data_IF_895668600396
#
_entry.id   IF_895668600396
#
_cell.length_a   1.000
_cell.length_b   1.000
_cell.length_c   1.000
_cell.angle_alpha   90.00
_cell.angle_beta   90.00
_cell.angle_gamma   90.00
#
_symmetry.space_group_name_H-M   'P 1'
#
loop_
_entity.id
_entity.type
_entity.pdbx_description
1 polymer ?
#
# COMPACT_ATOMS: atom_id res chain seq x y z
N UNK A 1 -26.98 -17.37 -8.85
CA UNK A 1 -27.45 -15.58 -9.20
C UNK A 1 -29.02 -15.69 -8.49
N UNK A 2 -29.16 -14.52 -7.88
CA UNK A 2 -30.83 -14.22 -7.32
C UNK A 2 -31.19 -14.19 -9.15
N UNK A 3 -32.19 -15.14 -9.16
CA UNK A 3 -33.20 -15.06 -10.77
C UNK A 3 -34.77 -14.40 -10.14
N UNK A 4 -35.62 -13.36 -10.51
CA UNK A 4 -36.40 -12.83 -10.52
C UNK A 4 -37.45 -13.13 -11.56
N UNK A 5 -38.86 -13.30 -11.50
CA UNK A 5 -39.68 -13.54 -12.40
C UNK A 5 -40.54 -12.86 -12.18
N UNK A 6 -40.95 -11.87 -12.96
CA UNK A 6 -42.44 -10.98 -12.64
C UNK A 6 -42.83 -11.14 -14.21
N UNK A 7 -44.40 -11.78 -13.92
CA UNK A 7 -45.17 -11.05 -15.16
C UNK A 7 -44.70 -11.97 -16.77
N UNK A 8 -43.85 -13.06 -16.38
CA UNK A 8 -42.85 -14.10 -17.09
C UNK A 8 -41.89 -12.97 -18.10
N UNK A 9 -41.86 -11.99 -17.50
CA UNK A 9 -40.13 -11.80 -17.63
C UNK A 9 -39.21 -12.43 -16.50
N UNK A 10 -38.23 -13.00 -17.18
CA UNK A 10 -36.95 -13.40 -16.54
C UNK A 10 -35.70 -12.37 -16.19
N UNK A 11 -35.43 -12.12 -15.01
CA UNK A 11 -34.06 -10.74 -15.18
C UNK A 11 -33.19 -11.41 -13.65
N UNK A 12 -31.86 -11.18 -14.00
CA UNK A 12 -31.12 -10.77 -13.09
C UNK A 12 -31.22 -9.79 -12.18
N UNK A 13 -30.83 -10.01 -10.32
CA UNK A 13 -30.99 -9.20 -9.62
C UNK A 13 -29.27 -8.75 -9.42
N UNK A 14 -29.21 -7.53 -10.29
CA UNK A 14 -27.85 -7.07 -10.84
C UNK A 14 -26.71 -6.35 -9.52
N UNK A 15 -27.58 -6.35 -7.94
CA UNK A 15 -26.83 -5.69 -6.83
C UNK A 15 -25.57 -6.63 -6.57
N UNK A 16 -24.47 -6.00 -7.42
CA UNK A 16 -23.50 -6.33 -7.24
C UNK A 16 -22.31 -6.75 -7.96
N UNK A 17 -23.20 -6.53 -9.62
CA UNK A 17 -22.23 -6.83 -10.95
C UNK A 17 -22.36 -5.28 -11.48
N UNK A 18 -20.53 -5.61 -11.94
CA UNK A 18 -20.58 -4.03 -12.23
C UNK A 18 -20.81 -4.02 -13.94
N UNK A 19 -20.88 -3.23 -14.70
CA UNK A 19 -21.52 -2.95 -15.76
C UNK A 19 -19.81 -3.98 -17.15
N UNK A 20 -20.49 -4.57 -18.25
CA UNK A 20 -19.67 -4.83 -18.87
C UNK A 20 -18.56 -4.16 -19.45
N UNK A 21 -17.41 -4.32 -18.84
CA UNK A 21 -16.31 -3.43 -19.66
C UNK A 21 -15.53 -4.26 -21.04
N UNK A 22 -15.44 -3.61 -21.39
CA UNK A 22 -14.09 -3.65 -22.95
C UNK A 22 -12.70 -3.09 -22.77
N UNK A 23 -12.06 -4.17 -23.09
CA UNK A 23 -10.47 -3.61 -22.55
C UNK A 23 -9.87 -4.14 -24.18
N UNK A 24 -8.69 -3.05 -24.50
CA UNK A 24 -8.11 -3.32 -25.46
C UNK A 24 -6.95 -4.61 -25.34
N UNK A 25 -6.28 -4.52 -26.37
CA UNK A 25 -4.91 -5.86 -25.79
C UNK A 25 -4.02 -5.26 -24.88
N UNK A 26 -3.42 -4.09 -25.01
CA UNK A 26 -2.85 -3.19 -25.20
C UNK A 26 -3.13 -2.84 -23.31
N UNK A 27 -4.26 -2.50 -22.90
CA UNK A 27 -4.91 -2.61 -21.67
C UNK A 27 -5.31 -3.37 -20.90
N UNK A 28 -5.64 -4.71 -21.64
CA UNK A 28 -5.48 -6.23 -20.79
C UNK A 28 -3.70 -6.76 -20.45
N UNK A 29 -2.55 -6.17 -21.34
CA UNK A 29 -1.73 -6.45 -21.10
C UNK A 29 -1.19 -6.06 -19.69
N UNK A 30 -1.59 -4.57 -20.11
CA UNK A 30 -1.23 -4.07 -18.65
C UNK A 30 -1.76 -3.98 -17.19
N UNK A 31 -2.80 -4.73 -17.15
CA UNK A 31 -3.45 -5.51 -15.80
C UNK A 31 -2.87 -6.80 -15.66
N UNK A 32 -2.44 -7.79 -16.99
CA UNK A 32 -1.82 -8.80 -16.78
C UNK A 32 -0.10 -8.97 -15.86
N UNK A 33 0.55 -7.78 -16.31
CA UNK A 33 1.72 -7.42 -15.63
C UNK A 33 1.54 -6.74 -14.34
N UNK A 34 0.57 -5.97 -13.84
CA UNK A 34 0.27 -5.43 -12.66
C UNK A 34 -0.09 -6.39 -11.53
N UNK A 35 -1.05 -7.78 -12.19
CA UNK A 35 -1.04 -8.85 -11.80
C UNK A 35 0.18 -9.73 -11.31
N UNK A 36 0.65 -9.80 -12.37
CA UNK A 36 2.03 -10.88 -12.24
C UNK A 36 3.34 -10.23 -11.37
N UNK A 37 2.96 -8.60 -11.11
CA UNK A 37 3.98 -7.98 -9.81
C UNK A 37 3.30 -8.28 -8.61
N UNK A 38 2.17 -7.95 -8.35
CA UNK A 38 1.29 -8.58 -7.80
C UNK A 38 1.80 -9.65 -6.82
N UNK A 39 1.26 -10.85 -7.62
CA UNK A 39 1.82 -12.58 -7.63
C UNK A 39 2.54 -12.43 -6.72
N UNK A 40 4.21 -11.88 -7.33
CA UNK A 40 5.61 -12.01 -6.68
C UNK A 40 5.37 -11.74 -5.27
N UNK A 41 4.76 -10.67 -4.31
CA UNK A 41 4.48 -10.12 -3.18
C UNK A 41 3.20 -10.90 -2.43
N UNK A 42 2.54 -11.69 -3.26
CA UNK A 42 1.42 -11.90 -2.17
C UNK A 42 1.82 -12.77 -1.27
N UNK A 43 0.69 -12.68 0.12
CA UNK A 43 1.69 -13.17 1.51
C UNK A 43 0.28 -14.26 1.48
N UNK A 44 -0.64 -14.26 0.74
CA UNK A 44 -1.81 -15.13 0.65
C UNK A 44 -3.10 -15.23 -0.67
N UNK A 45 -3.53 -15.75 -1.20
CA UNK A 45 -4.29 -16.53 -1.98
C UNK A 45 -5.93 -15.91 -1.75
N UNK A 46 -5.99 -15.18 -2.66
CA UNK A 46 -7.33 -14.46 -2.66
C UNK A 46 -7.99 -14.81 -3.82
N UNK A 47 -9.50 -15.69 -3.38
CA UNK A 47 -9.87 -16.58 -4.51
C UNK A 47 -10.82 -15.72 -5.33
N UNK A 48 -11.12 -14.62 -4.95
CA UNK A 48 -11.58 -12.91 -5.40
C UNK A 48 -10.93 -12.89 -6.51
N UNK A 49 -10.02 -12.60 -5.84
CA UNK A 49 -8.53 -12.08 -7.16
C UNK A 49 -8.29 -13.25 -8.45
N UNK A 50 -8.00 -13.99 -7.95
CA UNK A 50 -7.66 -15.20 -9.01
C UNK A 50 -9.09 -15.68 -10.16
N UNK A 51 -10.65 -15.57 -9.21
CA UNK A 51 -11.54 -15.74 -10.08
C UNK A 51 -11.15 -14.64 -11.17
N UNK A 52 -10.85 -13.15 -10.81
CA UNK A 52 -11.25 -11.95 -11.71
C UNK A 52 -9.99 -12.35 -13.10
N UNK A 53 -8.84 -12.84 -12.59
CA UNK A 53 -8.11 -12.87 -13.68
C UNK A 53 -8.48 -13.89 -14.39
N UNK A 54 -8.95 -15.05 -14.06
CA UNK A 54 -9.40 -16.07 -14.79
C UNK A 54 -10.51 -15.82 -15.68
N UNK A 55 -11.17 -14.73 -15.39
CA UNK A 55 -12.53 -14.60 -16.15
C UNK A 55 -11.89 -13.42 -17.85
N UNK A 56 -10.65 -12.73 -16.97
CA UNK A 56 -9.89 -11.84 -17.84
C UNK A 56 -8.81 -12.98 -18.52
N UNK A 57 -8.45 -13.62 -18.38
CA UNK A 57 -7.83 -14.98 -19.28
C UNK A 57 -8.81 -15.22 -19.96
N UNK A 58 -10.01 -15.47 -19.87
CA UNK A 58 -10.81 -16.33 -21.32
C UNK A 58 -11.43 -15.69 -21.68
N UNK A 59 -10.95 -14.03 -21.80
CA UNK A 59 -10.82 -13.16 -23.33
C UNK A 59 -9.88 -12.85 -23.92
N UNK A 60 -8.19 -13.79 -23.45
CA UNK A 60 -7.14 -13.58 -24.02
C UNK A 60 -6.82 -14.16 -25.07
N UNK A 61 -6.01 -14.09 -25.70
CA UNK A 61 -5.49 -14.96 -26.81
C UNK A 61 -3.73 -15.46 -26.45
N UNK A 62 -3.81 -16.57 -26.96
CA UNK A 62 -2.20 -16.88 -26.50
C UNK A 62 -1.23 -15.97 -26.71
N UNK A 63 -0.09 -15.56 -25.97
CA UNK A 63 0.66 -16.55 -24.73
C UNK A 63 0.21 -15.80 -23.75
N UNK A 64 -0.73 -14.64 -23.79
CA UNK A 64 -1.36 -13.82 -22.62
C UNK A 64 -2.42 -14.78 -21.93
N UNK A 65 -3.15 -15.77 -22.22
CA UNK A 65 -3.78 -16.70 -21.54
C UNK A 65 -3.31 -17.51 -20.54
N UNK A 66 -2.34 -18.21 -21.19
CA UNK A 66 -1.37 -19.04 -20.60
C UNK A 66 -0.70 -18.54 -19.60
N UNK A 67 -0.47 -17.14 -19.54
CA UNK A 67 0.05 -16.54 -18.80
C UNK A 67 -0.18 -16.21 -17.54
N UNK A 68 -1.57 -15.97 -17.60
CA UNK A 68 -2.64 -15.36 -16.03
C UNK A 68 -2.97 -16.64 -15.64
N UNK A 69 -3.27 -17.85 -16.30
CA UNK A 69 -3.19 -19.17 -15.71
C UNK A 69 -2.41 -19.67 -14.81
N UNK A 70 -0.85 -19.26 -15.54
CA UNK A 70 0.00 -19.59 -14.53
C UNK A 70 -0.18 -18.63 -13.88
N UNK A 71 -0.22 -17.46 -13.49
CA UNK A 71 -0.08 -16.68 -12.43
C UNK A 71 -1.14 -17.15 -11.26
N UNK A 72 -2.21 -17.85 -11.65
CA UNK A 72 -3.26 -17.81 -10.78
C UNK A 72 -2.86 -19.18 -10.32
N UNK A 73 -2.34 -19.83 -10.73
CA UNK A 73 -1.42 -21.34 -9.90
C UNK A 73 -1.04 -20.93 -9.19
N UNK A 74 0.44 -20.00 -9.28
CA UNK A 74 1.40 -19.19 -8.52
C UNK A 74 0.94 -18.49 -7.23
N UNK A 75 -0.45 -18.20 -7.39
CA UNK A 75 -1.32 -17.26 -6.20
C UNK A 75 -1.48 -18.54 -5.35
N UNK A 76 -2.29 -18.99 -6.31
CA UNK A 76 -3.04 -20.52 -5.43
C UNK A 76 -2.25 -21.07 -4.56
N UNK A 77 -0.97 -21.75 -4.77
CA UNK A 77 -0.03 -21.82 -3.84
C UNK A 77 0.20 -21.78 -2.43
N UNK A 78 0.02 -20.23 -2.26
CA UNK A 78 0.42 -18.92 -1.24
C UNK A 78 -1.09 -19.21 -0.51
N UNK A 79 -1.35 -20.49 0.79
CA UNK A 79 -2.17 -20.02 1.71
C UNK A 79 -2.32 -18.52 2.33
N UNK A 80 -3.66 -18.69 2.08
CA UNK A 80 -4.58 -17.32 2.08
C UNK A 80 -4.82 -17.67 3.80
N UNK A 81 -4.99 -16.33 4.06
CA UNK A 81 -5.74 -16.58 5.92
C UNK A 81 -7.44 -15.46 5.64
N UNK A 82 -8.35 -16.59 5.65
CA UNK A 82 -9.14 -16.30 5.60
C UNK A 82 -9.88 -15.01 6.43
N UNK A 83 -9.47 -15.17 7.97
CA UNK A 83 -9.75 -14.07 8.58
C UNK A 83 -9.31 -12.76 8.48
N UNK A 84 -8.26 -12.48 7.48
CA UNK A 84 -7.65 -11.44 7.24
C UNK A 84 -8.45 -11.16 5.80
N UNK A 85 -8.72 -11.69 4.93
CA UNK A 85 -9.60 -11.80 3.91
C UNK A 85 -11.03 -11.60 4.04
N UNK A 86 -11.58 -11.53 5.17
CA UNK A 86 -12.73 -11.41 5.82
C UNK A 86 -13.04 -10.14 6.11
N UNK A 87 -11.74 -9.78 7.06
CA UNK A 87 -11.47 -8.67 7.57
C UNK A 87 -11.49 -7.74 6.51
N UNK A 88 -10.32 -7.49 5.48
CA UNK A 88 -10.08 -6.40 4.61
C UNK A 88 -11.62 -6.28 3.61
N UNK A 89 -12.07 -7.35 3.07
CA UNK A 89 -13.93 -7.11 3.11
C UNK A 89 -14.87 -6.17 3.57
N UNK A 90 -14.81 -6.31 4.78
CA UNK A 90 -15.80 -6.08 5.99
C UNK A 90 -14.97 -4.41 6.09
N UNK A 91 -13.81 -4.20 5.94
CA UNK A 91 -13.10 -2.74 6.17
C UNK A 91 -13.70 -2.17 4.48
N UNK A 92 -13.03 -2.82 3.42
CA UNK A 92 -14.23 -2.22 2.27
C UNK A 92 -14.98 -2.32 2.26
N UNK A 93 -16.21 -2.80 2.44
CA UNK A 93 -17.45 -2.56 2.55
C UNK A 93 -17.73 -1.58 3.33
N UNK A 94 -17.55 -1.06 4.34
CA UNK A 94 -17.83 0.06 5.51
C UNK A 94 -17.36 1.68 4.63
N UNK A 95 -15.36 1.27 3.85
CA UNK A 95 -15.39 2.38 3.11
C UNK A 95 -16.37 2.69 1.50
N UNK A 96 -16.43 1.67 0.97
CA UNK A 96 -17.63 1.79 -0.16
C UNK A 96 -18.94 2.54 0.34
N UNK A 97 -19.30 2.21 1.48
CA UNK A 97 -20.33 2.41 2.06
C UNK A 97 -20.82 3.46 2.91
N UNK A 98 -19.21 4.23 3.12
CA UNK A 98 -19.18 5.76 3.63
C UNK A 98 -19.71 5.10 5.36
N UNK A 99 -18.99 4.12 5.83
CA UNK A 99 -19.85 3.47 6.77
C UNK A 99 -18.69 4.01 8.30
N UNK A 100 -18.93 4.42 9.46
CA UNK A 100 -17.79 4.40 10.13
C UNK A 100 -18.08 3.25 10.50
N UNK A 101 -16.45 2.81 10.87
CA UNK A 101 -15.68 1.44 11.62
C UNK A 101 -15.21 1.53 13.32
N UNK A 102 -15.84 0.87 13.98
CA UNK A 102 -15.07 0.83 15.27
C UNK A 102 -14.74 -0.60 15.63
N UNK A 103 -13.03 -0.73 15.96
CA UNK A 103 -12.17 -1.51 16.31
C UNK A 103 -11.02 -1.23 17.36
N UNK A 104 -10.54 -2.74 17.72
CA UNK A 104 -9.85 -2.65 18.53
C UNK A 104 -8.08 -2.62 18.09
N UNK A 105 -7.21 -1.87 18.38
CA UNK A 105 -6.43 -1.45 17.68
C UNK A 105 -4.51 -1.82 18.67
N UNK A 106 -3.60 -2.38 18.37
CA UNK A 106 -2.21 -2.78 18.89
C UNK A 106 -1.72 -1.92 17.96
N UNK A 107 -1.23 -0.67 18.95
CA UNK A 107 -0.11 0.25 17.86
C UNK A 107 1.00 -0.46 18.47
N UNK A 108 2.07 -0.36 17.30
CA UNK A 108 3.30 -0.70 17.41
C UNK A 108 4.11 0.44 17.79
N UNK A 109 4.12 1.70 17.89
CA UNK A 109 5.18 2.60 18.20
C UNK A 109 4.94 3.34 19.24
N UNK A 110 3.76 4.15 19.58
CA UNK A 110 3.48 5.09 20.70
C UNK A 110 3.57 4.24 21.85
N UNK A 111 3.18 2.87 22.25
CA UNK A 111 3.06 2.24 23.45
C UNK A 111 2.78 0.67 22.71
N UNK A 112 3.89 0.52 22.53
CA UNK A 112 4.09 -1.39 21.67
C UNK A 112 2.95 -2.25 22.68
N UNK A 113 2.11 -2.75 22.15
CA UNK A 113 1.28 -4.16 22.91
C UNK A 113 0.06 -3.12 23.25
N UNK A 114 -0.38 -2.13 23.45
CA UNK A 114 -1.33 -1.22 24.13
C UNK A 114 -2.16 -1.81 23.00
N UNK A 115 -3.80 -1.53 24.04
CA UNK A 115 -4.60 -2.19 23.05
C UNK A 115 -5.60 -0.85 23.25
N UNK A 116 -6.19 0.22 21.83
CA UNK A 116 -6.64 1.01 22.26
C UNK A 116 -8.18 0.77 21.53
N UNK A 117 -9.36 0.93 21.66
CA UNK A 117 -10.26 1.24 20.80
C UNK A 117 -10.47 2.31 19.95
N UNK A 118 -10.55 2.16 18.51
CA UNK A 118 -10.66 3.30 18.17
C UNK A 118 -12.29 3.06 16.89
N UNK A 119 -12.40 4.51 16.49
CA UNK A 119 -13.92 4.64 16.49
C UNK A 119 -13.18 5.82 14.61
N UNK A 120 -13.45 4.99 13.48
CA UNK A 120 -12.69 5.76 12.24
C UNK A 120 -13.85 5.62 11.40
N UNK A 121 -13.72 7.11 10.32
CA UNK A 121 -14.55 7.04 9.16
C UNK A 121 -13.55 6.92 7.93
N UNK A 122 -13.12 5.68 7.74
CA UNK A 122 -12.80 5.09 6.25
C UNK A 122 -12.50 5.84 5.51
N UNK A 123 -11.55 6.33 4.75
CA UNK A 123 -11.25 7.47 3.76
C UNK A 123 -10.89 6.65 2.59
N UNK A 124 -9.37 5.84 2.84
CA UNK A 124 -8.89 5.08 1.26
C UNK A 124 -8.39 3.62 2.36
N UNK A 125 -8.35 2.61 1.42
CA UNK A 125 -7.95 1.31 1.79
C UNK A 125 -6.52 1.48 0.85
N UNK A 126 -5.20 1.25 1.53
CA UNK A 126 -3.65 1.32 0.92
C UNK A 126 -2.96 0.02 1.09
N UNK A 127 -2.80 -0.36 -0.18
CA UNK A 127 -1.60 -1.66 0.13
C UNK A 127 0.01 -0.94 0.46
N UNK A 128 0.86 -1.40 1.02
CA UNK A 128 2.21 -1.13 1.12
C UNK A 128 2.97 -1.99 0.30
N UNK A 129 3.91 -1.58 -0.28
CA UNK A 129 4.76 -2.16 -1.08
C UNK A 129 6.03 -2.38 -0.29
N UNK A 130 6.28 -2.03 0.48
CA UNK A 130 7.44 -1.83 1.75
C UNK A 130 7.11 -2.86 2.58
N UNK A 131 6.16 -2.75 2.98
CA UNK A 131 5.74 -3.82 4.91
C UNK A 131 4.62 -5.21 3.92
N UNK A 132 4.48 -4.88 2.85
CA UNK A 132 3.12 -6.09 2.09
C UNK A 132 2.32 -6.09 2.65
N UNK A 133 1.81 -5.21 3.76
CA UNK A 133 0.56 -5.41 4.57
C UNK A 133 -0.37 -4.03 3.97
N UNK A 134 -1.79 -4.42 4.45
CA UNK A 134 -2.82 -3.50 3.94
C UNK A 134 -3.05 -2.41 4.75
N UNK A 135 -3.53 -1.16 5.25
CA UNK A 135 -3.31 -0.27 5.96
C UNK A 135 -5.13 1.05 5.56
N UNK A 136 -5.72 1.08 6.38
CA UNK A 136 -6.64 1.83 6.57
C UNK A 136 -6.46 3.50 6.56
N UNK A 137 -6.62 4.32 6.09
CA UNK A 137 -6.77 5.87 6.29
C UNK A 137 -7.68 6.36 6.48
N UNK A 138 -7.99 7.24 7.97
CA UNK A 138 -8.97 7.99 8.16
C UNK A 138 -9.54 8.53 9.17
N UNK A 139 -10.34 9.10 9.50
CA UNK A 139 -10.25 10.17 10.93
C UNK A 139 -10.74 9.58 11.56
N UNK A 140 -9.94 9.46 13.21
CA UNK A 140 -10.12 8.54 14.34
C UNK A 140 -11.38 9.65 14.43
N UNK A 141 -12.20 9.84 15.23
CA UNK A 141 -12.92 10.31 15.77
C UNK A 141 -12.60 10.62 17.54
N UNK A 142 -12.20 9.56 18.11
CA UNK A 142 -11.33 9.74 19.31
C UNK A 142 -10.43 10.07 19.72
N UNK A 143 -9.67 10.72 18.20
CA UNK A 143 -8.45 11.40 18.43
C UNK A 143 -8.27 13.10 17.90
N UNK A 144 -9.45 12.94 17.15
CA UNK A 144 -9.92 13.84 16.13
C UNK A 144 -8.63 14.64 15.33
N UNK A 145 -7.86 13.49 14.60
CA UNK A 145 -7.05 13.42 13.63
C UNK A 145 -7.23 12.44 12.68
N UNK A 146 -6.34 13.02 11.57
CA UNK A 146 -6.23 11.66 10.41
C UNK A 146 -5.12 10.56 10.91
N UNK A 147 -5.25 9.09 10.77
CA UNK A 147 -4.64 8.24 11.56
C UNK A 147 -4.33 7.05 10.45
N UNK A 148 -3.76 6.54 10.58
CA UNK A 148 -3.08 5.25 9.53
C UNK A 148 -3.26 4.06 10.37
N UNK A 149 -4.01 2.92 9.95
CA UNK A 149 -4.53 1.60 10.74
C UNK A 149 -3.42 0.38 9.56
N UNK A 150 -2.96 -0.06 10.49
CA UNK A 150 -2.85 -1.75 9.56
C UNK A 150 -3.82 -2.43 9.78
N UNK A 151 -4.11 -3.01 8.74
CA UNK A 151 -5.47 -4.22 9.06
C UNK A 151 -5.06 -5.53 9.93
N UNK A 152 -3.95 -5.84 9.81
CA UNK A 152 -3.29 -7.11 10.57
C UNK A 152 -3.18 -7.27 12.19
N UNK A 153 -3.52 -5.49 12.49
CA UNK A 153 -3.55 -4.88 14.00
C UNK A 153 -4.81 -4.80 14.38
N UNK A 154 -5.83 -5.03 13.43
CA UNK A 154 -7.40 -4.74 14.13
C UNK A 154 -7.62 -5.80 14.47
N UNK A 155 -8.87 -6.21 15.76
CA UNK A 155 -9.57 -7.20 16.20
C UNK A 155 -10.98 -6.38 16.59
N UNK A 156 -11.52 -7.20 16.52
CA UNK A 156 -13.23 -6.81 17.15
C UNK A 156 -13.60 -5.78 16.17
N UNK A 157 -13.33 -5.78 14.91
CA UNK A 157 -13.99 -4.66 14.24
C UNK A 157 -15.85 -5.05 13.87
N UNK A 158 -16.04 -3.85 14.09
CA UNK A 158 -17.44 -3.68 13.86
C UNK A 158 -17.64 -2.37 12.28
N UNK A 159 -18.88 -2.78 11.97
CA UNK A 159 -19.54 -1.65 10.77
C UNK A 159 -20.54 -0.98 11.62
N UNK A 160 -20.52 0.36 11.72
CA UNK A 160 -21.64 1.33 12.64
C UNK A 160 -22.98 1.46 11.34
N UNK A 161 -23.63 1.60 11.94
CA UNK A 161 -24.73 1.92 11.07
C UNK A 161 -24.76 3.82 10.43
N UNK A 162 -23.81 4.86 11.23
CA UNK A 162 -23.50 5.85 10.90
C UNK A 162 -23.02 6.07 9.80
N UNK A 163 -23.37 6.66 8.89
CA UNK A 163 -22.35 7.44 7.84
C UNK A 163 -21.91 9.02 7.49
N UNK A 164 -20.89 9.09 7.39
CA UNK A 164 -20.13 10.36 7.06
C UNK A 164 -20.09 10.86 5.47
N UNK A 165 -19.73 12.15 5.67
CA UNK A 165 -19.46 12.68 4.22
C UNK A 165 -17.81 12.83 3.80
N UNK A 166 -17.29 11.93 2.76
CA UNK A 166 -16.05 11.75 2.58
C UNK A 166 -15.62 13.37 2.21
N UNK A 167 -14.08 13.92 3.08
CA UNK A 167 -13.11 15.26 2.12
C UNK A 167 -13.43 15.01 0.92
N UNK A 168 -12.89 15.88 0.03
CA UNK A 168 -12.92 15.69 -1.28
C UNK A 168 -11.65 15.46 -1.16
N UNK A 169 -10.79 14.26 -2.67
CA UNK A 169 -9.95 13.76 -2.55
C UNK A 169 -9.09 14.70 -2.91
N UNK A 170 -8.94 15.91 -3.47
CA UNK A 170 -7.45 16.84 -3.23
C UNK A 170 -6.79 17.04 -2.05
N UNK A 171 -7.68 16.98 -1.04
CA UNK A 171 -7.33 17.35 0.53
C UNK A 171 -6.75 15.58 0.93
N UNK A 172 -7.13 14.99 0.40
CA UNK A 172 -6.14 13.81 1.21
C UNK A 172 -5.01 13.55 0.04
N UNK A 173 -5.40 13.95 -1.19
CA UNK A 173 -4.17 13.52 -2.29
C UNK A 173 -3.13 14.32 -1.65
N UNK A 174 -3.40 15.95 -0.92
CA UNK A 174 -1.89 16.25 -0.39
C UNK A 174 -1.44 15.78 0.64
N UNK A 175 -2.42 15.51 1.95
CA UNK A 175 -2.09 14.88 3.13
C UNK A 175 -0.91 13.32 2.41
N UNK A 176 -1.20 12.67 1.62
CA UNK A 176 -0.68 11.51 1.11
C UNK A 176 0.33 11.72 0.57
N UNK A 177 0.44 13.11 -0.69
CA UNK A 177 1.87 12.84 -0.93
C UNK A 177 2.78 13.24 -0.38
N UNK A 178 2.76 13.31 0.70
CA UNK A 178 3.90 13.67 1.91
C UNK A 178 4.77 12.36 2.10
N UNK A 179 3.64 11.07 1.71
CA UNK A 179 4.17 10.07 2.56
C UNK A 179 5.31 9.09 2.07
N UNK A 180 6.29 9.13 2.33
CA UNK A 180 7.34 8.08 1.42
C UNK A 180 6.58 6.44 0.74
N UNK A 181 5.32 6.16 1.97
CA UNK A 181 4.56 4.97 1.45
C UNK A 181 3.05 5.00 1.78
N UNK A 182 2.81 5.22 3.44
CA UNK A 182 1.55 5.22 3.90
C UNK A 182 1.83 6.02 5.15
N UNK A 183 2.26 6.40 6.09
CA UNK A 183 2.41 7.44 6.77
C UNK A 183 2.57 8.77 6.62
N UNK A 184 1.10 9.61 6.81
CA UNK A 184 1.30 10.63 6.45
C UNK A 184 0.94 11.99 7.50
N UNK A 185 1.15 11.56 9.09
CA UNK A 185 0.47 12.19 9.51
C UNK A 185 1.72 11.89 10.83
N UNK A 186 3.16 12.77 10.22
CA UNK A 186 4.47 12.54 10.69
C UNK A 186 4.80 14.39 10.61
N UNK A 187 5.09 15.04 10.77
CA UNK A 187 6.02 15.97 10.91
C UNK A 187 6.90 16.71 9.36
N UNK A 188 6.57 17.40 8.48
CA UNK A 188 7.08 17.45 7.43
C UNK A 188 8.62 17.66 7.46
N UNK A 189 9.70 16.59 7.04
CA UNK A 189 11.25 16.75 7.06
C UNK A 189 11.27 16.92 5.59
N UNK A 190 12.41 17.55 5.73
CA UNK A 190 13.68 17.39 4.48
C UNK A 190 14.76 16.71 4.59
N UNK A 191 14.57 15.40 4.06
CA UNK A 191 15.48 14.33 3.75
C UNK A 191 16.11 15.02 2.54
N UNK A 192 17.56 14.49 2.74
CA UNK A 192 18.70 14.70 1.71
C UNK A 192 19.91 13.68 2.17
N UNK A 193 19.74 12.82 0.90
CA UNK A 193 20.78 11.60 0.73
C UNK A 193 21.87 12.31 -0.73
N UNK A 194 23.16 11.98 -0.39
CA UNK A 194 24.16 11.84 -1.53
C UNK A 194 24.33 10.29 -1.87
N UNK A 195 24.04 10.09 -3.06
CA UNK A 195 24.45 9.06 -3.59
C UNK A 195 25.58 8.99 -4.44
N UNK A 196 26.93 7.47 -4.12
CA UNK A 196 27.84 7.47 -5.35
C UNK A 196 27.97 7.41 -6.36
N UNK A 197 28.73 7.93 -7.17
CA UNK A 197 28.81 7.84 -8.65
C UNK A 197 28.38 6.20 -9.24
N UNK A 198 28.56 5.33 -8.63
CA UNK A 198 28.32 3.77 -8.77
C UNK A 198 26.72 3.85 -8.81
N UNK A 199 26.40 4.44 -7.77
CA UNK A 199 24.29 4.29 -6.92
C UNK A 199 23.69 5.64 -8.13
N UNK A 200 24.26 6.98 -8.73
CA UNK A 200 23.62 7.97 -9.19
C UNK A 200 22.79 7.54 -10.17
N UNK A 201 23.12 6.97 -11.69
CA UNK A 201 22.36 6.49 -12.07
C UNK A 201 21.20 5.84 -11.99
N UNK A 202 21.41 5.02 -10.96
CA UNK A 202 20.14 3.75 -10.74
C UNK A 202 19.12 4.68 -9.96
N UNK A 203 19.26 5.71 -9.08
CA UNK A 203 18.76 6.65 -8.01
C UNK A 203 18.03 7.24 -9.51
N UNK A 204 18.70 8.14 -10.08
CA UNK A 204 18.29 9.47 -11.27
C UNK A 204 17.42 8.53 -12.08
N UNK A 205 17.38 7.23 -12.36
CA UNK A 205 16.13 6.66 -13.35
C UNK A 205 15.14 6.38 -12.85
N UNK A 206 14.60 6.47 -11.70
CA UNK A 206 13.54 6.21 -10.76
C UNK A 206 12.83 7.31 -9.55
N UNK A 207 11.45 7.46 -10.19
CA UNK A 207 11.12 8.74 -9.04
C UNK A 207 10.55 8.04 -8.29
N UNK A 208 11.22 8.44 -6.89
CA UNK A 208 11.13 7.58 -5.74
C UNK A 208 9.96 8.16 -5.45
N UNK A 209 9.79 9.59 -4.95
CA UNK A 209 8.92 10.33 -4.52
C UNK A 209 8.31 11.70 -4.82
N UNK A 210 7.30 11.93 -5.02
CA UNK A 210 6.58 12.95 -5.94
C UNK A 210 7.26 14.46 -5.66
N UNK A 211 7.86 14.26 -4.45
CA UNK A 211 8.53 15.81 -4.19
C UNK A 211 10.18 16.02 -4.47
N UNK A 212 10.57 14.94 -4.76
CA UNK A 212 12.08 14.51 -4.93
C UNK A 212 12.60 15.69 -6.39
N UNK A 213 13.93 16.02 -5.72
CA UNK A 213 14.41 16.58 -6.46
C UNK A 213 15.73 15.67 -6.24
N UNK A 214 16.76 15.72 -7.83
CA UNK A 214 17.46 15.74 -8.06
C UNK A 214 18.81 16.23 -8.93
N UNK A 215 20.10 16.20 -8.12
CA UNK A 215 21.34 17.32 -8.72
C UNK A 215 22.41 16.63 -8.70
N UNK A 216 22.68 16.79 -9.91
CA UNK A 216 24.63 15.78 -10.39
C UNK A 216 25.57 16.68 -9.66
N UNK A 217 26.14 16.37 -9.52
CA UNK A 217 27.65 16.72 -8.20
C UNK A 217 28.87 16.95 -9.64
N UNK A 218 29.90 18.01 -9.75
CA UNK A 218 31.04 17.82 -10.38
C UNK A 218 31.82 16.47 -9.94
N UNK A 219 31.82 16.00 -9.19
CA UNK A 219 32.22 14.71 -8.80
C UNK A 219 31.27 13.58 -9.07
N UNK A 220 30.67 13.83 -9.56
CA UNK A 220 29.72 12.46 -10.37
C UNK A 220 28.57 11.94 -9.56
N UNK A 221 28.70 12.39 -8.10
CA UNK A 221 28.11 11.97 -6.79
C UNK A 221 26.58 12.55 -7.51
N UNK A 222 25.30 11.99 -6.91
CA UNK A 222 24.01 12.81 -7.00
C UNK A 222 23.40 12.65 -5.74
N UNK A 223 23.01 14.21 -5.70
CA UNK A 223 22.26 14.70 -4.44
C UNK A 223 20.55 14.66 -4.18
N UNK A 224 19.94 14.02 -3.86
CA UNK A 224 18.82 13.77 -3.67
C UNK A 224 18.14 14.12 -2.62
N UNK A 225 17.23 14.67 -2.44
CA UNK A 225 15.80 15.92 -1.82
C UNK A 225 14.64 15.00 -1.95
N UNK A 226 14.02 14.73 -1.16
CA UNK A 226 12.61 15.21 -0.77
C UNK A 226 11.89 15.57 0.46
N UNK A 227 10.64 15.94 0.67
CA UNK A 227 9.70 16.50 1.75
C UNK A 227 9.39 15.37 1.84
N UNK A 228 9.27 14.92 3.23
CA UNK A 228 8.40 13.47 3.49
C UNK A 228 7.82 13.55 5.13
N UNK A 229 6.89 13.37 5.15
CA UNK A 229 5.97 12.97 6.26
C UNK A 229 6.75 11.77 7.62
N UNK A 230 7.62 12.55 8.19
CA UNK A 230 8.55 11.47 9.19
C UNK A 230 9.86 10.90 8.13
N UNK A 231 10.64 10.29 8.65
CA UNK A 231 11.97 9.36 8.20
C UNK A 231 12.16 8.17 8.30
N UNK A 232 11.01 7.22 9.28
CA UNK A 232 10.60 6.13 9.58
C UNK A 232 10.50 5.44 7.94
N UNK A 233 9.48 5.58 7.55
CA UNK A 233 9.36 4.83 6.01
C UNK A 233 10.83 4.81 5.19
N UNK A 234 11.19 5.71 4.75
CA UNK A 234 12.58 5.96 3.93
C UNK A 234 14.33 5.33 4.38
N UNK A 235 13.98 5.25 5.96
CA UNK A 235 14.86 4.69 6.29
C UNK A 235 15.34 3.38 5.50
N UNK A 236 14.46 2.11 5.87
CA UNK A 236 14.61 0.95 5.33
C UNK A 236 15.17 1.17 3.24
N UNK A 237 14.72 1.91 2.70
CA UNK A 237 15.18 2.24 1.44
C UNK A 237 16.67 2.98 1.41
N UNK A 238 16.99 3.82 2.49
CA UNK A 238 18.48 4.39 2.58
C UNK A 238 19.05 3.15 3.41
N UNK A 239 19.09 2.20 3.81
CA UNK A 239 19.76 1.22 4.00
C UNK A 239 19.67 0.06 3.41
N UNK A 240 19.33 0.37 2.52
CA UNK A 240 19.12 -0.61 1.42
C UNK A 240 20.06 -0.79 0.39
N UNK A 241 20.82 1.42 0.19
CA UNK A 241 22.03 1.71 -0.72
C UNK A 241 23.53 0.78 -0.09
N UNK A 242 23.33 0.47 1.27
CA UNK A 242 24.44 0.35 2.00
C UNK A 242 25.72 1.15 2.10
N UNK A 243 27.02 1.57 1.35
CA UNK A 243 27.96 2.20 1.18
C UNK A 243 27.65 3.34 0.02
N UNK A 244 26.76 3.17 -0.10
CA UNK A 244 26.39 4.14 -1.64
C UNK A 244 25.61 5.10 -1.55
N UNK A 245 25.16 5.12 -0.30
CA UNK A 245 23.93 6.02 0.29
C UNK A 245 24.40 6.71 1.78
N UNK A 246 24.66 8.13 1.40
CA UNK A 246 25.36 9.05 2.32
C UNK A 246 24.09 10.00 3.35
N UNK A 247 23.65 9.71 4.18
CA UNK A 247 22.11 10.70 4.70
C UNK A 247 23.15 12.28 5.26
N UNK A 248 22.97 13.28 3.91
CA UNK A 248 23.11 14.65 4.80
C UNK A 248 22.54 14.84 5.82
N UNK A 249 21.25 14.92 5.75
CA UNK A 249 20.16 15.38 7.15
C UNK A 249 18.80 14.68 6.39
N UNK A 250 18.29 15.01 7.35
CA UNK A 250 18.10 15.75 8.96
C UNK A 250 19.27 14.75 9.83
N UNK A 251 19.73 15.61 10.74
CA UNK A 251 20.97 14.82 11.97
C UNK A 251 20.35 13.72 12.71
N UNK A 252 18.96 13.55 13.16
CA UNK A 252 18.84 12.70 13.43
C UNK A 252 18.66 11.50 12.86
N UNK A 253 18.11 11.79 11.52
CA UNK A 253 18.20 10.42 9.92
C UNK A 253 19.82 9.92 10.32
N UNK A 254 20.60 11.17 10.41
CA UNK A 254 21.91 10.25 9.65
C UNK A 254 23.03 9.69 10.91
N UNK A 255 22.17 10.34 12.23
CA UNK A 255 22.72 9.48 13.32
C UNK A 255 22.27 8.10 13.49
N UNK A 256 20.91 7.64 13.41
CA UNK A 256 20.43 6.43 13.15
C UNK A 256 20.59 5.51 12.07
N UNK A 257 21.48 6.07 10.89
CA UNK A 257 22.06 4.96 9.83
C UNK A 257 22.97 5.12 10.29
N UNK A 258 23.98 5.71 10.54
CA UNK A 258 25.37 5.81 10.96
C UNK A 258 25.39 4.74 11.92
N UNK A 259 24.35 4.91 13.24
CA UNK A 259 24.38 3.79 13.66
C UNK A 259 24.00 2.28 13.68
N UNK A 260 22.97 1.94 13.05
CA UNK A 260 22.58 0.52 12.55
C UNK A 260 23.59 0.14 11.75
N UNK A 261 24.34 0.90 10.28
CA UNK A 261 25.81 0.85 10.15
C UNK A 261 26.61 -0.36 10.99
N UNK A 262 27.22 0.59 12.17
CA UNK A 262 28.28 0.37 12.56
C UNK A 262 27.69 -1.01 13.55
N UNK A 263 25.95 -0.99 14.01
CA UNK A 263 26.09 -2.29 14.58
C UNK A 263 26.01 -3.47 13.35
N UNK A 264 25.89 -2.99 12.36
CA UNK A 264 25.57 -4.67 11.09
C UNK A 264 27.07 -4.74 11.04
N UNK A 265 27.48 -3.92 11.25
CA UNK A 265 29.34 -4.43 11.04
C UNK A 265 29.86 -5.11 11.71
N UNK A 266 29.41 -4.70 13.77
CA UNK A 266 29.74 -5.61 14.43
C UNK A 266 29.28 -6.71 14.61
N UNK A 267 28.32 -7.22 13.92
CA UNK A 267 27.57 -8.84 13.88
C UNK A 267 28.20 -9.20 12.98
N UNK A 268 29.06 -9.13 11.77
CA UNK A 268 30.12 -9.76 10.92
C UNK A 268 31.53 -9.92 11.54
N UNK A 269 32.12 -9.04 12.75
CA UNK A 269 32.96 -9.56 13.06
C UNK A 269 34.19 -7.74 12.79
N UNK A 270 33.36 -6.98 12.08
CA UNK A 270 34.51 -5.31 12.10
C UNK A 270 34.12 -4.28 12.34
#
# INVERSE_FOLDING_TARGET
>A
MPIWNEHGRWGVTEKGLLPALHFSRDEAFSIVLAARLLAKFSTGYDPEFGAALMKLGGMLEEPLRSTVERTVEQIAEVRGDPEAQQLLRKVAGAWISSRVVEFDYVAAWSNPGATRHARVRPYLIEPSAATLATYLIGYDEGRDAMRTFRLDRMSNVQVGITTFVRPRDIELEKQLSAAWDIVADQPLEEVVVRFSTGAASRVAAVRWHPSQETTLQSDGSLLWRARLSGTHEVRPWILGWGEDAEVIGPAPLRDDIARTHRDAASVYGA
#
